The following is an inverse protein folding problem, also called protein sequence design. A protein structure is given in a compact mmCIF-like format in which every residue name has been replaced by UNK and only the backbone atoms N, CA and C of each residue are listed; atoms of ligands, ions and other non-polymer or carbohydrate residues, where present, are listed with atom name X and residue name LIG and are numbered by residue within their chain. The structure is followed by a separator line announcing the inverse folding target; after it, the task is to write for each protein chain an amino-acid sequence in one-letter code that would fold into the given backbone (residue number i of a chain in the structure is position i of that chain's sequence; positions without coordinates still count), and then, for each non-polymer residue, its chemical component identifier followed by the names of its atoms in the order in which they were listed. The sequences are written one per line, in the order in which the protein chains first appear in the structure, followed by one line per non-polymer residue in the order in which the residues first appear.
data_IF_001568955454
#
_entry.id   IF_001568955454
#
_cell.length_a   1.000
_cell.length_b   1.000
_cell.length_c   1.000
_cell.angle_alpha   90.00
_cell.angle_beta   90.00
_cell.angle_gamma   90.00
#
_symmetry.space_group_name_H-M   'P 1'
#
loop_
_entity.id
_entity.type
_entity.pdbx_description
1 polymer ?
#
# COMPACT_ATOMS: atom_id res chain seq x y z
N UNK A 1 4.77 21.91 -12.64
CA UNK A 1 3.37 20.93 -12.09
C UNK A 1 3.66 20.54 -10.40
N UNK A 2 2.71 21.05 -9.54
CA UNK A 2 2.61 20.82 -8.63
C UNK A 2 1.82 19.26 -7.65
N UNK A 3 2.34 18.61 -6.86
CA UNK A 3 1.67 16.83 -6.51
C UNK A 3 1.66 16.94 -5.16
N UNK A 4 0.81 16.96 -4.67
CA UNK A 4 0.53 16.38 -2.98
C UNK A 4 0.88 14.60 -2.89
N UNK A 5 1.73 14.29 -1.92
CA UNK A 5 1.74 12.98 -1.12
C UNK A 5 0.39 12.82 -0.24
N UNK A 6 -0.72 12.13 -0.19
CA UNK A 6 -1.82 11.80 1.15
C UNK A 6 -1.51 10.08 0.97
N UNK A 7 -1.55 10.43 2.77
CA UNK A 7 -2.27 8.92 3.41
C UNK A 7 -2.85 8.37 3.13
N UNK A 8 -3.19 7.61 2.33
CA UNK A 8 -4.87 6.95 1.86
C UNK A 8 -4.74 5.89 2.79
N UNK A 9 -3.89 5.30 3.09
CA UNK A 9 -3.55 4.39 3.38
C UNK A 9 -5.08 2.82 3.36
N UNK A 10 -5.68 2.50 3.25
CA UNK A 10 -7.07 1.73 2.63
C UNK A 10 -8.03 2.62 2.47
N UNK A 11 -9.50 1.90 1.61
CA UNK A 11 -10.25 1.95 1.82
C UNK A 11 -11.27 1.47 3.05
N UNK A 12 -10.85 0.70 3.62
CA UNK A 12 -12.10 0.06 4.71
C UNK A 12 -11.80 1.16 5.96
N UNK A 13 -13.19 1.56 6.11
CA UNK A 13 -13.67 2.60 7.03
C UNK A 13 -12.96 1.71 8.27
N UNK A 14 -13.14 0.64 8.46
CA UNK A 14 -13.15 0.49 9.98
C UNK A 14 -11.38 0.09 10.16
N UNK A 15 -10.67 -0.29 9.38
CA UNK A 15 -9.54 -0.24 9.58
C UNK A 15 -8.92 1.43 9.83
N UNK A 16 -9.13 2.17 9.08
CA UNK A 16 -9.21 3.89 9.11
C UNK A 16 -9.90 4.27 10.73
N UNK A 17 -10.94 3.84 10.94
CA UNK A 17 -11.22 4.09 12.06
C UNK A 17 -10.11 3.37 13.31
N UNK A 18 -10.02 2.18 12.97
CA UNK A 18 -9.03 2.01 14.17
C UNK A 18 -7.57 2.21 14.15
N UNK A 19 -7.15 2.93 13.19
CA UNK A 19 -6.10 3.53 13.13
C UNK A 19 -6.14 4.99 13.60
N UNK A 20 -7.48 5.30 13.71
CA UNK A 20 -8.05 6.91 13.68
C UNK A 20 -7.41 8.15 12.96
N UNK A 21 -7.88 7.71 11.44
CA UNK A 21 -7.32 8.75 10.42
C UNK A 21 -8.13 9.49 10.58
N UNK A 22 -9.25 9.69 11.33
CA UNK A 22 -10.45 10.72 11.11
C UNK A 22 -10.54 11.06 9.94
N UNK A 23 -10.72 10.32 8.58
CA UNK A 23 -11.18 10.03 7.42
C UNK A 23 -11.69 8.98 7.05
N UNK A 24 -12.91 8.81 5.63
CA UNK A 24 -12.96 7.88 5.78
C UNK A 24 -13.11 7.41 3.83
N UNK A 25 -13.71 6.53 3.30
CA UNK A 25 -13.35 6.18 1.98
C UNK A 25 -13.89 6.94 0.98
N UNK A 26 -14.75 7.92 1.29
CA UNK A 26 -15.85 8.66 0.66
C UNK A 26 -14.85 9.97 0.45
N UNK A 27 -14.09 10.28 1.88
CA UNK A 27 -13.15 11.58 1.50
C UNK A 27 -11.72 11.39 0.78
N UNK A 28 -11.58 9.88 0.37
CA UNK A 28 -10.52 9.89 -0.75
C UNK A 28 -10.87 10.33 -1.72
N UNK A 29 -12.43 9.63 -2.11
CA UNK A 29 -12.83 10.19 -3.37
C UNK A 29 -12.46 11.56 -4.11
N UNK A 30 -13.35 12.62 -2.74
CA UNK A 30 -13.39 13.70 -2.79
C UNK A 30 -12.32 14.53 -2.58
N UNK A 31 -11.38 14.06 -1.88
CA UNK A 31 -9.86 13.88 -2.42
C UNK A 31 -9.11 14.24 -3.64
N UNK A 32 -9.31 13.23 -3.91
CA UNK A 32 -8.73 12.80 -5.49
C UNK A 32 -10.13 14.20 -6.59
N UNK A 33 -11.13 14.01 -6.42
CA UNK A 33 -12.11 14.63 -7.05
C UNK A 33 -11.48 16.78 -7.02
N UNK A 34 -11.42 16.90 -5.99
CA UNK A 34 -10.48 18.17 -5.80
C UNK A 34 -9.30 18.28 -6.11
N UNK A 35 -8.42 17.59 -6.45
CA UNK A 35 -7.20 17.57 -6.46
C UNK A 35 -7.14 17.65 -8.30
N UNK A 36 -7.91 17.19 -8.80
CA UNK A 36 -8.15 17.19 -10.39
C UNK A 36 -8.55 18.19 -10.72
N UNK A 37 -10.02 18.94 -9.60
CA UNK A 37 -10.55 19.95 -10.33
C UNK A 37 -9.29 21.32 -10.26
N UNK A 38 -8.75 21.02 -9.51
CA UNK A 38 -7.11 22.06 -9.50
C UNK A 38 -6.25 21.94 -10.30
N UNK A 39 -6.30 20.77 -10.94
CA UNK A 39 -5.35 20.47 -11.91
C UNK A 39 -3.86 20.07 -10.87
N UNK A 40 -3.93 19.27 -9.92
CA UNK A 40 -3.11 19.15 -8.40
C UNK A 40 -3.06 17.47 -8.87
N UNK A 41 -1.75 16.53 -9.24
CA UNK A 41 -1.87 15.34 -8.97
C UNK A 41 -1.54 15.04 -7.93
N UNK A 42 -2.39 14.10 -7.29
CA UNK A 42 -2.55 13.31 -5.89
C UNK A 42 -1.49 11.80 -5.76
N UNK A 43 -0.55 11.84 -5.02
CA UNK A 43 0.07 10.76 -5.10
C UNK A 43 -0.66 9.53 -3.93
N UNK A 44 -1.36 8.82 -3.89
CA UNK A 44 -2.08 8.36 -2.85
C UNK A 44 -1.20 7.46 -1.88
N UNK A 45 -0.52 7.01 -0.93
CA UNK A 45 0.07 6.11 -0.19
C UNK A 45 -0.68 5.26 0.61
N UNK A 46 -0.10 3.92 0.44
CA UNK A 46 -1.03 2.61 0.11
C UNK A 46 -0.61 1.98 1.65
N UNK A 47 -0.97 1.30 2.48
CA UNK A 47 -0.72 0.68 3.85
C UNK A 47 -1.89 -0.65 3.47
N UNK A 48 -2.37 -1.90 2.60
CA UNK A 48 -2.86 -2.33 2.39
C UNK A 48 -3.55 -2.99 3.83
N UNK A 49 -1.97 -3.82 4.12
CA UNK A 49 -2.28 -5.12 4.76
C UNK A 49 -2.15 -4.76 6.31
N UNK A 50 -3.13 -4.64 7.09
CA UNK A 50 -2.90 -4.38 8.62
C UNK A 50 -3.78 -5.90 9.19
N UNK A 51 -4.18 -6.48 10.61
CA UNK A 51 -4.41 -7.34 11.22
C UNK A 51 -6.05 -7.93 10.82
N UNK A 52 -6.75 -6.74 10.16
CA UNK A 52 -8.15 -6.94 9.78
C UNK A 52 -8.84 -6.62 9.05
N UNK A 53 -7.51 -6.90 7.54
CA UNK A 53 -7.20 -6.65 6.06
C UNK A 53 -8.58 -7.83 5.64
N UNK A 54 -9.21 -7.69 4.46
CA UNK A 54 -9.96 -8.78 4.13
C UNK A 54 -9.70 -8.64 2.78
N UNK A 55 -9.88 -9.59 1.91
CA UNK A 55 -9.62 -10.06 0.26
C UNK A 55 -10.14 -8.65 -0.81
N UNK A 56 -11.36 -8.62 -0.12
CA UNK A 56 -12.10 -7.33 -1.12
C UNK A 56 -11.39 -5.83 -0.67
N UNK A 57 -10.80 -5.60 0.36
CA UNK A 57 -10.05 -4.40 0.35
C UNK A 57 -9.08 -4.12 -0.81
N UNK A 58 -8.13 -4.85 -1.47
CA UNK A 58 -7.45 -4.79 -2.20
C UNK A 58 -7.90 -4.96 -3.38
N UNK A 59 -8.81 -5.47 -3.85
CA UNK A 59 -9.95 -5.25 -4.90
C UNK A 59 -10.31 -3.73 -5.06
N UNK A 60 -11.16 -3.36 -3.48
CA UNK A 60 -11.73 -1.42 -3.52
C UNK A 60 -10.84 -0.49 -4.00
N UNK A 61 -9.02 -1.13 -3.34
CA UNK A 61 -7.77 -0.16 -3.72
C UNK A 61 -7.72 -0.30 -4.92
N UNK A 62 -7.66 -1.02 -5.54
CA UNK A 62 -7.51 -1.40 -7.28
C UNK A 62 -8.48 -0.65 -7.82
N UNK A 63 -9.85 -0.76 -7.29
CA UNK A 63 -10.53 -0.26 -8.40
C UNK A 63 -10.26 1.36 -8.16
N UNK A 64 -10.69 1.78 -7.13
CA UNK A 64 -10.57 3.07 -7.05
C UNK A 64 -9.07 3.69 -7.89
N UNK A 65 -7.99 2.75 -8.06
CA UNK A 65 -7.00 3.40 -9.14
C UNK A 65 -6.82 3.25 -9.99
N UNK A 66 -7.46 2.14 -10.73
CA UNK A 66 -8.97 1.94 -11.91
C UNK A 66 -9.39 3.29 -12.47
N UNK A 67 -10.65 3.53 -11.36
CA UNK A 67 -11.39 4.20 -12.04
C UNK A 67 -11.16 5.85 -11.88
N UNK A 68 -9.82 6.57 -10.85
CA UNK A 68 -9.53 7.52 -10.64
C UNK A 68 -8.39 7.96 -11.78
N UNK A 69 -7.74 6.49 -12.46
CA UNK A 69 -6.75 6.91 -13.58
C UNK A 69 -4.78 6.84 -12.86
N UNK A 70 -5.12 6.50 -11.57
CA UNK A 70 -4.26 6.94 -10.53
C UNK A 70 -2.97 5.89 -10.67
N UNK A 71 -2.57 4.76 -11.79
CA UNK A 71 -1.62 4.13 -11.45
C UNK A 71 -0.56 4.12 -12.10
N UNK A 72 -0.12 5.36 -12.38
CA UNK A 72 1.44 6.43 -12.69
C UNK A 72 1.81 7.10 -11.26
N UNK A 73 0.76 6.92 -10.52
CA UNK A 73 1.04 8.19 -8.91
C UNK A 73 1.19 6.61 -7.82
N UNK A 74 0.71 5.36 -8.06
CA UNK A 74 1.04 4.78 -7.20
C UNK A 74 1.72 3.70 -8.05
N UNK A 75 3.47 3.55 -6.90
CA UNK A 75 3.96 2.43 -6.94
C UNK A 75 3.46 1.17 -6.86
N UNK A 76 3.57 0.32 -7.49
CA UNK A 76 3.78 -1.15 -6.93
C UNK A 76 3.82 -2.06 -5.96
N UNK A 77 4.49 -1.48 -5.28
CA UNK A 77 5.12 -2.32 -4.09
C UNK A 77 4.07 -1.62 -2.67
N UNK A 78 3.55 -0.77 -3.05
CA UNK A 78 2.77 -0.35 -2.17
C UNK A 78 1.67 -1.32 -1.94
N UNK A 79 1.23 -2.14 -2.70
CA UNK A 79 0.32 -2.89 -2.44
C UNK A 79 0.76 -4.28 -2.07
N UNK A 80 1.93 -4.09 -1.47
CA UNK A 80 2.56 -5.51 -0.64
C UNK A 80 2.47 -4.43 1.05
N UNK A 81 2.34 -3.68 1.34
CA UNK A 81 2.90 -2.78 2.55
C UNK A 81 2.20 -3.17 3.72
N UNK A 82 2.80 -3.81 4.68
CA UNK A 82 2.07 -4.17 6.08
C UNK A 82 1.95 -3.39 6.96
N UNK A 83 1.29 -2.86 8.00
CA UNK A 83 1.20 -2.57 9.32
C UNK A 83 2.44 -2.32 10.06
N UNK A 84 3.31 -1.41 10.13
CA UNK A 84 4.04 -1.48 11.24
C UNK A 84 3.84 -0.84 12.26
N UNK A 85 4.51 -1.56 13.49
CA UNK A 85 3.84 -1.19 14.98
C UNK A 85 5.23 -1.25 15.40
N UNK A 86 5.98 -0.02 15.61
CA UNK A 86 7.04 0.63 16.40
C UNK A 86 6.78 0.19 17.77
N UNK A 87 7.64 0.35 18.41
CA UNK A 87 7.63 0.11 20.38
C UNK A 87 6.84 0.96 21.00
N UNK A 88 7.16 2.20 20.39
CA UNK A 88 5.99 3.56 20.91
C UNK A 88 4.70 3.85 20.02
N UNK A 89 4.06 2.91 19.19
CA UNK A 89 3.38 3.11 18.34
C UNK A 89 1.69 2.89 19.49
N UNK A 90 0.56 4.18 19.09
CA UNK A 90 -0.21 4.29 20.22
C UNK A 90 -1.34 3.24 19.97
N UNK A 91 -1.22 2.67 18.64
CA UNK A 91 -2.23 1.47 18.29
C UNK A 91 -2.05 0.27 19.32
N UNK A 92 -0.85 0.26 20.15
CA UNK A 92 -0.29 -0.54 20.82
C UNK A 92 -1.78 -0.93 22.29
N UNK A 93 -2.08 0.34 22.53
CA UNK A 93 -2.90 0.72 23.41
C UNK A 93 -4.49 0.30 23.22
N UNK A 94 -4.57 0.56 22.07
CA UNK A 94 -5.94 0.12 21.27
C UNK A 94 -6.30 -1.54 21.65
N UNK A 95 -7.60 -1.31 22.25
CA UNK A 95 -7.86 -2.73 22.62
C UNK A 95 -8.05 -3.67 21.14
N UNK A 96 -8.09 -3.26 20.46
CA UNK A 96 -8.65 -3.82 18.76
C UNK A 96 -7.29 -5.02 18.27
N UNK A 97 -5.96 -4.04 18.62
CA UNK A 97 -5.03 -4.94 18.56
C UNK A 97 -4.48 -6.03 19.27
N UNK A 98 -4.94 -6.01 20.05
CA UNK A 98 -4.33 -6.86 21.34
C UNK A 98 -4.32 -8.32 21.20
N UNK A 99 -5.49 -8.96 20.58
CA UNK A 99 -5.70 -10.48 20.21
C UNK A 99 -4.69 -10.65 19.05
N UNK A 100 -4.06 -9.67 18.33
CA UNK A 100 -3.32 -10.08 17.07
C UNK A 100 -2.11 -9.48 17.35
N UNK A 101 -1.36 -8.92 18.45
CA UNK A 101 -0.20 -8.40 18.37
C UNK A 101 1.09 -9.44 19.45
N UNK A 102 1.65 -9.58 18.51
CA UNK A 102 2.67 -10.79 19.28
C UNK A 102 4.16 -9.88 19.61
N UNK A 103 5.33 -10.81 19.83
CA UNK A 103 6.68 -10.11 19.91
C UNK A 103 7.26 -8.79 19.50
N UNK A 104 7.74 -8.38 19.89
CA UNK A 104 8.56 -7.00 19.68
C UNK A 104 10.04 -7.68 18.47
N UNK A 105 10.27 -7.74 17.78
CA UNK A 105 11.23 -8.23 17.12
C UNK A 105 12.42 -6.61 17.04
N UNK A 106 13.74 -6.84 17.16
CA UNK A 106 14.51 -5.66 16.74
C UNK A 106 15.33 -5.81 15.92
N UNK A 107 14.87 -6.83 14.49
CA UNK A 107 15.42 -5.93 13.28
C UNK A 107 14.74 -5.68 12.32
N UNK A 108 13.38 -6.39 13.00
CA UNK A 108 12.16 -4.84 11.51
C UNK A 108 11.66 -3.97 12.77
N UNK A 109 12.09 -3.66 14.27
CA UNK A 109 12.26 -2.49 14.68
C UNK A 109 10.62 -2.57 15.39
N UNK A 110 10.14 -3.44 15.19
CA UNK A 110 8.71 -3.61 14.66
C UNK A 110 7.83 -4.73 15.93
N UNK A 111 6.60 -4.60 16.45
CA UNK A 111 5.78 -5.98 16.69
C UNK A 111 5.51 -6.68 16.15
N UNK A 112 5.72 -8.18 16.12
CA UNK A 112 4.54 -9.03 15.17
C UNK A 112 3.42 -8.62 15.13
N UNK A 113 2.67 -9.37 14.30
CA UNK A 113 1.31 -9.55 14.72
C UNK A 113 0.41 -10.49 13.28
N UNK A 114 -0.55 -10.90 13.45
CA UNK A 114 -1.63 -12.25 13.46
C UNK A 114 -2.92 -11.72 12.36
N UNK A 115 -2.96 -12.08 11.28
CA UNK A 115 -4.14 -11.68 10.16
C UNK A 115 -4.73 -12.03 11.23
N UNK A 116 -6.35 -11.75 11.17
CA UNK A 116 -7.67 -12.39 11.27
C UNK A 116 -7.56 -13.64 10.48
N UNK A 117 -7.74 -13.06 8.96
CA UNK A 117 -7.82 -13.60 7.57
C UNK A 117 -6.39 -14.09 6.98
N UNK A 118 -6.26 -15.41 7.23
CA UNK A 118 -5.50 -16.15 6.43
C UNK A 118 -5.03 -15.89 5.40
N UNK A 119 -5.96 -15.77 4.37
CA UNK A 119 -6.26 -15.49 3.05
C UNK A 119 -5.57 -13.79 2.82
N UNK A 120 -5.77 -13.28 3.68
CA UNK A 120 -5.09 -11.75 3.26
C UNK A 120 -3.35 -11.99 3.71
N UNK A 121 -3.25 -12.69 4.60
CA UNK A 121 -1.73 -12.65 4.78
C UNK A 121 -1.02 -13.79 3.54
N UNK A 122 -1.47 -14.65 2.72
CA UNK A 122 -1.14 -15.57 2.00
C UNK A 122 -1.40 -14.32 0.42
N UNK A 123 -2.34 -13.52 0.67
CA UNK A 123 -2.09 -12.64 -0.63
C UNK A 123 -0.95 -11.60 -0.60
N UNK A 124 -0.74 -11.17 0.57
CA UNK A 124 0.47 -10.42 0.77
C UNK A 124 1.96 -11.12 0.85
N UNK A 125 1.70 -12.38 0.72
CA UNK A 125 2.97 -12.71 0.51
C UNK A 125 3.26 -12.98 -0.66
N UNK A 126 2.12 -13.89 -1.53
CA UNK A 126 2.32 -13.76 -3.16
C UNK A 126 2.64 -12.33 -3.52
N UNK A 127 1.69 -11.30 -3.40
CA UNK A 127 2.15 -10.28 -3.87
C UNK A 127 3.80 -9.53 -3.61
N UNK A 128 4.01 -9.88 -2.77
CA UNK A 128 5.52 -9.29 -2.27
C UNK A 128 6.76 -10.03 -3.00
N UNK A 129 6.21 -11.52 -2.84
CA UNK A 129 7.31 -12.44 -3.48
C UNK A 129 7.06 -12.42 -5.16
N UNK A 130 5.77 -11.72 -5.87
CA UNK A 130 5.86 -11.54 -7.11
C UNK A 130 6.73 -9.98 -7.39
N UNK A 131 6.70 -9.04 -6.41
CA UNK A 131 7.55 -8.10 -6.72
C UNK A 131 9.07 -8.25 -7.02
N UNK A 132 9.28 -9.00 -5.81
CA UNK A 132 10.89 -9.45 -5.87
C UNK A 132 11.00 -9.94 -6.77
N UNK A 133 10.83 -11.06 -7.41
CA UNK A 133 10.88 -11.90 -8.31
C UNK A 133 11.07 -11.50 -9.84
N UNK A 134 10.58 -10.01 -9.99
CA UNK A 134 10.24 -9.31 -11.05
C UNK A 134 10.66 -7.84 -11.02
N UNK A 135 11.62 -7.66 -10.51
CA UNK A 135 12.36 -6.27 -10.30
C UNK A 135 12.75 -5.52 -11.47
N UNK A 136 13.03 -6.59 -12.52
CA UNK A 136 13.11 -6.16 -13.94
C UNK A 136 12.18 -5.69 -14.82
N UNK A 137 10.74 -5.78 -14.70
CA UNK A 137 9.55 -5.68 -15.04
C UNK A 137 9.31 -4.08 -14.86
N UNK A 138 8.92 -3.19 -15.79
CA UNK A 138 8.37 -2.25 -15.79
C UNK A 138 7.12 -1.98 -14.83
N UNK A 139 6.82 -1.07 -14.24
CA UNK A 139 6.39 -0.74 -12.98
C UNK A 139 4.48 -1.22 -13.48
N UNK A 140 4.30 -0.69 -14.94
CA UNK A 140 2.94 -1.15 -15.61
C UNK A 140 2.67 -2.53 -15.63
N UNK A 141 3.67 -3.27 -15.78
CA UNK A 141 3.72 -4.64 -15.95
C UNK A 141 3.66 -5.48 -14.50
N UNK A 142 4.49 -4.86 -13.39
CA UNK A 142 4.71 -5.27 -12.19
C UNK A 142 2.76 -5.00 -11.76
N UNK A 143 2.12 -3.78 -11.98
CA UNK A 143 1.34 -3.52 -11.27
C UNK A 143 0.12 -4.21 -12.20
N UNK A 144 0.10 -4.81 -13.28
CA UNK A 144 -0.59 -5.20 -13.95
C UNK A 144 -1.08 -6.82 -13.62
N UNK A 145 0.76 -7.56 -13.31
CA UNK A 145 0.62 -8.77 -12.53
C UNK A 145 0.42 -8.98 -11.30
N UNK A 146 -0.05 -7.60 -10.60
CA UNK A 146 -0.37 -7.77 -8.76
C UNK A 146 -2.14 -7.87 -9.24
N UNK A 147 -2.53 -6.87 -9.78
CA UNK A 147 -4.46 -6.97 -10.04
C UNK A 147 -4.25 -8.62 -10.88
N UNK A 148 -3.50 -9.12 -11.72
CA UNK A 148 -4.10 -10.70 -12.01
C UNK A 148 -4.02 -11.88 -10.49
N UNK A 149 -2.99 -11.76 -9.64
CA UNK A 149 -3.18 -12.11 -8.19
C UNK A 149 -4.14 -11.50 -7.33
N UNK A 150 -4.64 -10.17 -7.36
CA UNK A 150 -5.59 -10.02 -6.27
C UNK A 150 -6.48 -10.70 -6.90
N UNK A 151 -7.42 -10.62 -8.17
CA UNK A 151 -8.34 -11.64 -8.89
C UNK A 151 -8.29 -12.57 -9.03
N UNK A 152 -7.38 -13.24 -8.83
CA UNK A 152 -7.29 -15.11 -7.98
C UNK A 152 -7.95 -15.29 -6.77
N UNK A 153 -7.23 -14.47 -5.95
CA UNK A 153 -7.38 -14.43 -4.50
C UNK A 153 -9.03 -14.36 -4.28
N UNK A 154 -9.64 -13.06 -5.11
CA UNK A 154 -11.04 -12.53 -4.43
C UNK A 154 -11.86 -13.31 -5.48
N UNK A 155 -11.30 -13.60 -6.03
CA UNK A 155 -12.35 -14.17 -7.16
C UNK A 155 -13.08 -13.14 -8.00
N UNK A 156 -12.83 -11.85 -7.98
CA UNK A 156 -13.22 -10.93 -8.63
C UNK A 156 -12.64 -10.10 -10.25
N UNK A 157 -13.49 -10.43 -11.05
CA UNK A 157 -12.67 -9.90 -12.22
C UNK A 157 -12.60 -7.97 -11.54
N UNK A 158 -11.53 -7.62 -12.14
CA UNK A 158 -11.56 -6.61 -11.82
C UNK A 158 -11.57 -5.84 -12.98
N UNK A 159 -11.51 -4.61 -13.72
CA UNK A 159 -11.74 -3.48 -14.58
C UNK A 159 -10.63 -2.98 -14.93
N UNK A 160 -9.09 -3.03 -15.74
CA UNK A 160 -8.36 -2.85 -15.63
C UNK A 160 -8.62 -1.89 -17.41
N UNK A 161 -8.53 -0.47 -17.14
CA UNK A 161 -8.33 0.40 -18.35
C UNK A 161 -6.95 -0.09 -19.50
N UNK A 162 -8.14 -0.63 -20.72
CA UNK A 162 -7.09 -1.33 -21.25
C UNK A 162 -5.98 0.45 -22.21
N UNK A 163 -6.56 0.60 -22.59
CA UNK A 163 -6.65 2.66 -23.05
C UNK A 163 -6.30 3.63 -22.14
N UNK A 164 -5.50 2.81 -21.36
CA UNK A 164 -4.47 3.81 -19.98
C UNK A 164 -3.73 5.05 -20.99
N UNK A 165 -4.17 6.52 -20.71
CA UNK A 165 -3.10 7.34 -21.30
C UNK A 165 -2.13 7.72 -20.34
N UNK A 166 -0.59 6.99 -20.29
CA UNK A 166 0.54 7.84 -19.92
C UNK A 166 0.91 8.79 -19.37
N UNK A 167 0.41 9.74 -18.65
CA UNK A 167 0.67 10.81 -18.11
C UNK A 167 2.13 10.39 -17.55
N UNK A 168 3.51 11.05 -17.65
CA UNK A 168 4.31 11.39 -17.06
C UNK A 168 4.09 12.29 -15.65
N UNK A 169 3.97 11.78 -14.59
CA UNK A 169 3.70 12.16 -13.07
C UNK A 169 4.72 12.53 -12.54
N UNK A 170 5.58 13.56 -11.95
CA UNK A 170 6.72 13.51 -11.53
C UNK A 170 6.89 12.64 -10.36
N UNK A 171 7.68 11.74 -10.58
CA UNK A 171 8.20 10.78 -9.46
C UNK A 171 9.39 11.79 -8.32
N UNK A 172 9.28 10.98 -7.11
CA UNK A 172 10.08 11.10 -6.01
C UNK A 172 11.10 10.55 -6.31
N UNK A 173 12.38 11.19 -6.33
CA UNK A 173 14.09 10.23 -6.15
C UNK A 173 14.43 9.37 -5.29
N UNK A 174 13.65 9.34 -4.20
CA UNK A 174 13.57 9.24 -3.07
C UNK A 174 12.55 7.45 -2.43
N UNK A 175 12.88 7.07 -1.99
CA UNK A 175 12.02 5.75 -2.03
C UNK A 175 11.50 5.79 -0.65
N UNK A 176 10.94 6.45 -0.33
CA UNK A 176 10.95 6.78 1.00
C UNK A 176 9.13 6.61 1.22
N UNK A 177 8.75 5.44 1.85
CA UNK A 177 7.43 5.17 2.47
C UNK A 177 7.01 5.05 3.62
N UNK A 178 6.55 6.63 3.94
CA UNK A 178 5.98 6.82 5.76
C UNK A 178 5.21 5.53 5.80
N UNK A 179 5.48 5.25 7.20
CA UNK A 179 4.57 4.24 7.62
C UNK A 179 5.09 2.67 6.94
N UNK A 180 5.82 2.79 6.62
CA UNK A 180 5.49 1.11 5.93
C UNK A 180 7.18 0.30 6.15
N UNK A 181 7.19 -0.68 6.98
CA UNK A 181 8.33 -1.83 7.09
C UNK A 181 9.29 -1.48 5.71
N UNK A 182 10.64 -0.84 5.78
CA UNK A 182 11.51 -1.19 4.48
C UNK A 182 11.34 -2.43 3.93
N UNK A 183 10.75 -3.01 2.84
CA UNK A 183 11.60 -3.88 2.19
C UNK A 183 12.47 -4.77 1.97
N UNK A 184 13.13 -5.78 2.25
CA UNK A 184 14.42 -6.59 2.29
C UNK A 184 15.08 -5.47 0.93
N UNK A 185 14.55 -5.51 -0.13
CA UNK A 185 15.04 -4.49 -1.58
C UNK A 185 15.65 -2.93 -0.46
N UNK A 186 14.66 -2.29 0.05
CA UNK A 186 15.10 -0.92 0.22
C UNK A 186 16.07 -1.34 1.38
N UNK A 187 15.98 -2.33 2.07
CA UNK A 187 17.32 -2.48 3.21
C UNK A 187 18.78 -3.03 2.71
N UNK A 188 18.44 -3.57 1.45
CA UNK A 188 19.89 -3.97 0.86
C UNK A 188 20.47 -2.66 -0.12
N UNK A 189 19.50 -1.44 -0.57
CA UNK A 189 20.00 -0.52 -1.34
C UNK A 189 20.50 0.76 -0.71
N UNK A 190 20.16 0.45 0.48
CA UNK A 190 20.58 1.58 1.82
C UNK A 190 22.01 1.14 2.48
N UNK A 191 21.84 -0.21 2.75
CA UNK A 191 23.21 -0.71 2.52
C UNK A 191 24.56 -0.83 1.86
N UNK A 192 23.94 -0.72 0.52
CA UNK A 192 25.17 -0.90 -0.51
C UNK A 192 25.68 0.28 -1.02
N UNK A 193 24.54 1.29 -0.46
CA UNK A 193 24.82 3.02 -0.95
C UNK A 193 25.77 3.34 0.33
N UNK A 194 25.72 3.19 1.87
CA UNK A 194 26.28 3.52 3.09
C UNK A 194 27.95 2.66 2.60
N UNK A 195 28.09 1.56 1.42
CA UNK A 195 29.21 1.18 1.20
C UNK A 195 30.17 2.51 0.06
N UNK A 196 29.29 3.50 -0.26
CA UNK A 196 29.98 4.36 -1.50
C UNK A 196 30.63 5.50 -0.62
N UNK A 197 30.23 5.78 0.68
CA UNK A 197 30.79 6.95 1.95
C UNK A 197 31.94 6.80 2.38
#
# INVERSE_FOLDING_TARGET
MAFVISAFETTNDKVLTILEKNHTSNDLNNSIEISKEFGIDIRPTWMPFSPWTELEDLSNIVELIEGYQLRETVDPIQLTIKLLIPKHSLIIKRPEIKKYLGDYEKESLSFQWQYENIHAEKLQFTLFDFILNNSELDEHKQYLGMVSIIEEFTRTKLITNTNYDFKKVPKLSETWFCCAEPSKIQLDRIKTNKALI
#
